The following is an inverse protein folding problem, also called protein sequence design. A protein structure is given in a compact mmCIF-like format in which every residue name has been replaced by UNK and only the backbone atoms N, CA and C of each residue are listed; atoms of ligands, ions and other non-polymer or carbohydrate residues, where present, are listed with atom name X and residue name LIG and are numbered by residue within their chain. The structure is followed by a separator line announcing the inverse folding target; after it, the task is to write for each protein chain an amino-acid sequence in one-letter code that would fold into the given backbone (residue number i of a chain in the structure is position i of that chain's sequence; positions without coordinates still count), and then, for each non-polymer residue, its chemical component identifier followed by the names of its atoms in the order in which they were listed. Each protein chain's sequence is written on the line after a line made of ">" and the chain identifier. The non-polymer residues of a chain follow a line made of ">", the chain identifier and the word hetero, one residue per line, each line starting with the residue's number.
data_IF_837015832256
#
_entry.id   IF_837015832256
#
_cell.length_a   1.000
_cell.length_b   1.000
_cell.length_c   1.000
_cell.angle_alpha   90.00
_cell.angle_beta   90.00
_cell.angle_gamma   90.00
#
_symmetry.space_group_name_H-M   'P 1'
#
loop_
_entity.id
_entity.type
_entity.pdbx_description
1 polymer ?
#
# COMPACT_ATOMS: atom_id res chain seq x y z
N UNK A 1 -3.84 -13.64 -20.97
CA UNK A 1 -2.59 -13.80 -20.50
C UNK A 1 -2.69 -13.45 -18.55
N UNK A 2 -2.85 -14.65 -18.25
CA UNK A 2 -2.01 -14.80 -16.68
C UNK A 2 -1.14 -14.15 -16.12
N UNK A 3 -0.86 -13.37 -15.88
CA UNK A 3 0.40 -12.79 -14.62
C UNK A 3 0.61 -13.56 -13.61
N UNK A 4 1.19 -14.23 -13.67
CA UNK A 4 2.17 -14.90 -12.41
C UNK A 4 2.64 -13.66 -11.35
N UNK A 5 2.04 -12.79 -10.90
CA UNK A 5 3.05 -12.10 -10.13
C UNK A 5 3.54 -12.46 -8.81
N UNK A 6 2.92 -13.29 -8.36
CA UNK A 6 3.61 -14.28 -7.43
C UNK A 6 5.07 -14.96 -7.56
N UNK A 7 5.09 -15.34 -8.78
CA UNK A 7 5.95 -16.26 -9.27
C UNK A 7 7.14 -15.79 -9.67
N UNK A 8 7.04 -14.24 -9.89
CA UNK A 8 7.82 -13.13 -10.24
C UNK A 8 8.61 -12.82 -8.88
N UNK A 9 7.73 -12.49 -8.07
CA UNK A 9 8.02 -12.06 -6.92
C UNK A 9 9.14 -13.06 -6.08
N UNK A 10 8.45 -14.54 -5.96
CA UNK A 10 9.20 -14.96 -5.45
C UNK A 10 10.68 -15.38 -6.23
N UNK A 11 10.86 -14.85 -7.65
CA UNK A 11 11.99 -15.43 -8.00
C UNK A 11 13.16 -13.72 -7.75
N UNK A 12 12.35 -13.04 -7.76
CA UNK A 12 13.07 -11.76 -7.32
C UNK A 12 13.28 -11.54 -5.69
N UNK A 13 12.75 -11.92 -5.26
CA UNK A 13 12.88 -12.24 -3.81
C UNK A 13 14.21 -13.32 -3.18
N UNK A 14 14.47 -14.41 -4.01
CA UNK A 14 15.71 -15.46 -4.01
C UNK A 14 16.56 -15.09 -5.03
N UNK A 15 16.75 -13.83 -5.64
CA UNK A 15 17.94 -12.68 -5.90
C UNK A 15 18.48 -11.62 -4.63
N UNK A 16 17.34 -10.89 -4.41
CA UNK A 16 17.59 -9.83 -3.60
C UNK A 16 17.12 -9.51 -2.61
N UNK A 17 17.01 -11.17 -1.90
CA UNK A 17 16.25 -10.97 -0.38
C UNK A 17 14.74 -10.76 -0.54
N UNK A 18 14.15 -11.02 0.47
CA UNK A 18 12.67 -10.60 0.97
C UNK A 18 12.68 -8.86 1.40
N UNK A 19 13.38 -7.69 1.56
CA UNK A 19 13.04 -6.67 1.32
C UNK A 19 13.99 -6.02 0.67
N UNK A 20 13.65 -5.12 -0.16
CA UNK A 20 14.56 -4.57 -1.30
C UNK A 20 14.04 -3.13 -1.85
N UNK A 21 14.75 -2.07 -1.91
CA UNK A 21 14.67 -0.86 -2.12
C UNK A 21 14.26 -0.96 -4.04
N UNK A 22 13.31 -0.14 -4.37
CA UNK A 22 13.20 -0.21 -5.87
C UNK A 22 12.51 1.23 -6.13
N UNK A 23 12.97 1.67 -7.44
CA UNK A 23 12.31 3.08 -7.44
C UNK A 23 11.16 2.69 -8.25
N UNK A 24 9.99 3.87 -7.52
CA UNK A 24 9.14 3.80 -8.71
C UNK A 24 9.14 5.40 -8.92
N UNK A 25 9.04 5.66 -10.29
CA UNK A 25 9.36 6.68 -11.21
C UNK A 25 10.82 7.59 -10.35
N UNK A 26 10.89 8.52 -9.66
CA UNK A 26 11.88 8.98 -8.69
C UNK A 26 11.43 9.17 -7.24
N UNK A 27 10.33 8.31 -7.12
CA UNK A 27 10.61 7.85 -5.50
C UNK A 27 10.86 6.41 -5.28
N UNK A 28 12.15 6.42 -4.28
CA UNK A 28 12.44 5.10 -3.39
C UNK A 28 11.45 4.47 -3.11
N UNK A 29 10.95 3.48 -3.19
CA UNK A 29 10.07 2.27 -2.79
C UNK A 29 10.54 1.02 -2.02
N UNK A 30 10.31 0.58 -1.11
CA UNK A 30 10.80 -0.79 -0.18
C UNK A 30 9.67 -1.65 -0.02
N UNK A 31 9.79 -2.84 -1.07
CA UNK A 31 9.19 -3.90 -1.21
C UNK A 31 9.54 -4.94 -0.39
N UNK A 32 8.29 -5.42 0.84
CA UNK A 32 8.87 -6.45 1.52
C UNK A 32 7.42 -7.69 1.23
N UNK A 33 8.43 -8.36 1.09
CA UNK A 33 8.14 -9.91 0.80
C UNK A 33 8.21 -10.71 2.12
N UNK A 34 8.56 -10.60 2.89
CA UNK A 34 8.52 -11.27 4.16
C UNK A 34 7.43 -11.01 4.98
N UNK A 35 6.66 -12.17 5.70
CA UNK A 35 4.97 -11.99 5.86
C UNK A 35 5.37 -11.46 7.20
N UNK A 36 6.47 -12.16 8.24
CA UNK A 36 6.51 -11.31 9.81
C UNK A 36 6.90 -9.74 9.36
N UNK A 37 8.02 -9.87 8.71
CA UNK A 37 8.17 -8.11 8.44
C UNK A 37 7.01 -6.90 8.21
N UNK A 38 6.35 -8.21 7.13
CA UNK A 38 5.03 -6.64 6.87
C UNK A 38 3.55 -6.88 7.80
N UNK A 39 4.11 -8.42 8.44
CA UNK A 39 2.59 -7.45 9.67
C UNK A 39 3.35 -7.02 11.08
N UNK A 40 4.17 -6.90 11.14
CA UNK A 40 4.90 -5.72 11.81
C UNK A 40 4.90 -4.40 11.29
N UNK A 41 4.78 -4.09 10.04
CA UNK A 41 4.62 -2.46 9.56
C UNK A 41 3.43 -2.57 9.27
N UNK A 42 2.18 -3.80 9.30
CA UNK A 42 0.71 -3.77 9.27
C UNK A 42 0.18 -2.95 10.91
N UNK A 43 1.21 -3.45 11.84
CA UNK A 43 0.67 -3.17 12.83
C UNK A 43 0.84 -1.56 13.48
N UNK A 44 1.72 -0.92 12.54
CA UNK A 44 1.97 0.22 13.21
C UNK A 44 2.04 1.38 12.21
N UNK A 45 0.79 2.14 12.96
CA UNK A 45 0.52 3.60 12.52
C UNK A 45 1.14 4.62 11.27
N UNK A 46 2.91 4.37 11.77
CA UNK A 46 3.62 5.52 10.81
C UNK A 46 3.86 4.70 9.53
N UNK A 47 2.95 3.14 8.93
CA UNK A 47 2.88 2.91 7.84
C UNK A 47 1.61 2.69 7.33
N UNK A 48 0.50 3.22 8.13
CA UNK A 48 -0.76 3.22 7.88
C UNK A 48 -1.46 4.35 6.41
N UNK A 49 -0.38 4.71 6.15
CA UNK A 49 -0.63 5.62 5.05
C UNK A 49 -0.45 4.92 3.50
N UNK A 50 -0.98 5.41 2.54
CA UNK A 50 -0.41 5.54 1.03
C UNK A 50 0.45 6.22 -0.23
N UNK A 51 1.00 5.44 -1.16
CA UNK A 51 2.27 5.94 -2.29
C UNK A 51 1.18 7.14 -2.64
N UNK A 52 1.78 8.00 -2.11
CA UNK A 52 1.34 8.98 -3.32
C UNK A 52 1.41 9.16 -4.41
N UNK A 53 0.68 8.56 -5.26
CA UNK A 53 0.76 8.31 -6.82
C UNK A 53 -0.48 9.20 -8.00
N UNK A 54 -0.39 9.23 -9.09
CA UNK A 54 -1.34 9.74 -9.86
C UNK A 54 -2.69 9.30 -9.50
N UNK A 55 -2.89 8.72 -9.37
CA UNK A 55 -4.38 7.33 -9.29
C UNK A 55 -4.62 7.96 -7.83
N UNK A 56 -4.18 8.07 -6.94
CA UNK A 56 -4.61 8.41 -5.42
C UNK A 56 -4.67 9.81 -5.70
N UNK A 57 -4.21 10.91 -6.36
CA UNK A 57 -4.65 12.57 -6.67
C UNK A 57 -5.78 12.65 -7.66
N UNK A 58 -6.50 11.93 -8.39
CA UNK A 58 -7.43 11.65 -9.39
C UNK A 58 -8.45 11.30 -8.15
N UNK A 59 -8.65 9.98 -7.65
CA UNK A 59 -9.70 9.61 -6.79
C UNK A 59 -9.52 10.81 -5.58
N UNK A 60 -8.47 11.05 -4.85
CA UNK A 60 -8.48 12.07 -3.96
C UNK A 60 -8.54 13.60 -4.21
N UNK A 61 -9.83 14.07 -4.54
CA UNK A 61 -9.61 15.77 -4.64
C UNK A 61 -10.77 16.19 -3.55
N UNK A 62 -10.21 17.39 -3.25
CA UNK A 62 -10.52 18.62 -2.71
C UNK A 62 -12.13 17.81 -1.73
N UNK A 63 -12.95 17.60 -2.54
CA UNK A 63 -14.54 17.53 -1.74
C UNK A 63 -14.79 16.09 -1.89
N UNK A 64 -13.59 15.14 -2.32
CA UNK A 64 -14.27 13.70 -2.22
C UNK A 64 -12.84 12.66 -1.56
N UNK A 65 -13.29 12.28 -0.69
CA UNK A 65 -12.38 11.45 -0.03
C UNK A 65 -12.84 9.73 0.06
N UNK A 66 -12.20 9.01 0.16
CA UNK A 66 -12.18 7.71 -0.52
C UNK A 66 -11.28 6.59 0.50
N UNK A 67 -11.54 5.45 0.59
CA UNK A 67 -10.84 4.57 1.49
C UNK A 67 -9.61 3.77 1.21
N UNK A 68 -9.37 3.85 -0.20
CA UNK A 68 -8.70 2.59 -0.75
C UNK A 68 -7.04 3.75 -0.68
N UNK A 69 -6.87 4.78 -1.36
CA UNK A 69 -5.43 5.45 -1.73
C UNK A 69 -5.44 6.83 -0.70
N UNK A 70 -6.60 7.06 0.17
CA UNK A 70 -6.62 8.40 0.68
C UNK A 70 -5.24 7.91 1.90
N UNK A 71 -4.54 8.62 2.36
CA UNK A 71 -3.60 8.18 3.71
C UNK A 71 -4.35 8.86 4.50
N UNK A 72 -3.80 8.34 5.77
CA UNK A 72 -4.58 8.31 6.95
C UNK A 72 -4.68 9.90 7.81
N UNK A 73 -6.08 9.94 7.18
CA UNK A 73 -6.78 11.32 8.26
C UNK A 73 -7.92 11.34 8.90
N UNK A 74 -8.76 12.07 9.49
CA UNK A 74 -9.68 11.62 10.55
C UNK A 74 -10.75 11.48 9.82
N UNK A 75 -10.69 11.57 8.78
CA UNK A 75 -11.87 11.30 8.09
C UNK A 75 -11.88 10.14 7.26
N UNK A 76 -10.70 9.67 6.67
CA UNK A 76 -10.46 7.96 6.25
C UNK A 76 -11.19 7.08 7.55
N UNK A 77 -10.38 7.44 8.70
CA UNK A 77 -10.98 6.31 9.93
C UNK A 77 -12.63 6.13 10.30
N UNK A 78 -13.09 7.79 9.63
CA UNK A 78 -14.57 7.24 9.87
C UNK A 78 -15.06 6.84 8.62
N UNK A 79 -14.96 7.19 7.38
CA UNK A 79 -14.95 6.41 5.95
C UNK A 79 -15.16 4.41 6.44
N UNK A 80 -13.73 4.18 7.07
CA UNK A 80 -13.49 2.68 6.97
C UNK A 80 -14.61 2.04 8.15
N UNK A 81 -14.94 3.08 9.14
CA UNK A 81 -15.63 2.60 9.91
C UNK A 81 -17.69 2.16 9.37
N UNK A 82 -17.64 3.36 8.72
CA UNK A 82 -18.63 3.10 8.44
C UNK A 82 -19.23 2.38 7.22
N UNK A 83 -18.10 2.04 5.90
CA UNK A 83 -17.89 1.02 5.39
C UNK A 83 -17.51 -0.59 5.98
N UNK A 84 -17.38 -0.71 6.95
CA UNK A 84 -16.81 -1.96 7.38
C UNK A 84 -18.61 -2.19 8.44
N UNK A 85 -19.06 -1.60 8.71
CA UNK A 85 -20.66 -1.98 9.68
C UNK A 85 -21.52 -1.78 8.77
N UNK A 86 -21.67 -1.67 7.18
CA UNK A 86 -22.25 -1.93 6.18
C UNK A 86 -22.33 -3.63 5.59
N UNK A 87 -21.19 -4.18 5.92
CA UNK A 87 -21.48 -5.42 5.79
C UNK A 87 -21.59 -6.01 6.93
#
# INVERSE_FOLDING_TARGET
>A
MKVHWNDHFRQFYKTYGPAVTVWVGPKPVVIIGDPDVAKQAFSRPEFMGRLDILLSRIFNNTDHQEVLFSSHLSSWECLRKVAHRAV
#
